data_IF_299198415911
#
_entry.id   IF_299198415911
#
_cell.length_a   1.000
_cell.length_b   1.000
_cell.length_c   1.000
_cell.angle_alpha   90.00
_cell.angle_beta   90.00
_cell.angle_gamma   90.00
#
_symmetry.space_group_name_H-M   'P 1'
#
loop_
_entity.id
_entity.type
_entity.pdbx_description
1 polymer ?
#
# COMPACT_ATOMS: atom_id res chain seq x y z
N UNK A 1 -22.77 10.32 -14.86
CA UNK A 1 -21.63 9.80 -14.52
C UNK A 1 -21.56 7.84 -14.35
N UNK A 2 -20.72 7.60 -14.93
CA UNK A 2 -21.10 5.93 -14.82
C UNK A 2 -19.83 5.75 -14.18
N UNK A 3 -20.33 4.93 -12.96
CA UNK A 3 -19.54 3.96 -11.37
C UNK A 3 -18.76 2.81 -12.31
N UNK A 4 -17.96 2.84 -11.73
CA UNK A 4 -16.90 1.58 -12.22
C UNK A 4 -15.97 1.26 -11.29
N UNK A 5 -15.48 -0.32 -11.16
CA UNK A 5 -14.80 -0.63 -10.49
C UNK A 5 -13.31 -0.21 -11.30
N UNK A 6 -12.06 -0.33 -10.39
CA UNK A 6 -11.25 0.31 -10.74
C UNK A 6 -10.20 -0.82 -10.25
N UNK A 7 -9.43 -1.25 -11.19
CA UNK A 7 -8.27 -2.21 -10.71
C UNK A 7 -7.01 -2.51 -11.37
N UNK A 8 -6.33 -2.59 -10.92
CA UNK A 8 -4.58 -2.80 -11.15
C UNK A 8 -4.21 -4.26 -11.16
N UNK A 9 -4.18 -5.03 -12.07
CA UNK A 9 -3.74 -6.48 -12.65
C UNK A 9 -2.30 -6.13 -12.29
N UNK A 10 -1.45 -6.82 -11.50
CA UNK A 10 -0.23 -7.28 -11.89
C UNK A 10 0.47 -9.11 -11.40
N UNK A 11 0.88 -9.48 -12.31
CA UNK A 11 1.51 -11.01 -12.39
C UNK A 11 2.68 -10.71 -11.77
N UNK A 12 2.28 -10.77 -10.43
CA UNK A 12 3.44 -11.20 -9.18
C UNK A 12 2.58 -13.08 -9.40
N UNK A 13 4.43 -14.01 -8.72
CA UNK A 13 3.87 -15.24 -8.18
C UNK A 13 2.36 -15.60 -7.92
N UNK A 14 1.01 -16.05 -8.39
CA UNK A 14 -0.62 -16.04 -8.85
C UNK A 14 -0.95 -15.47 -8.71
N UNK A 15 -1.20 -13.84 -9.15
CA UNK A 15 -1.95 -13.22 -9.48
C UNK A 15 -2.02 -11.90 -8.23
N UNK A 16 -2.30 -10.72 -8.67
CA UNK A 16 -2.27 -9.67 -7.67
C UNK A 16 -3.11 -8.23 -8.26
N UNK A 17 -4.04 -7.48 -7.90
CA UNK A 17 -4.25 -6.39 -8.13
C UNK A 17 -4.31 -5.29 -7.00
N UNK A 18 -4.44 -4.20 -7.48
CA UNK A 18 -4.63 -3.13 -6.40
C UNK A 18 -5.91 -2.67 -6.81
N UNK A 19 -6.87 -2.25 -5.87
CA UNK A 19 -8.05 -2.67 -5.88
C UNK A 19 -8.16 -0.87 -5.50
N UNK A 20 -8.97 0.20 -6.26
CA UNK A 20 -9.56 1.61 -5.45
C UNK A 20 -10.57 0.74 -4.16
N UNK A 21 -10.69 1.34 -3.26
CA UNK A 21 -11.41 1.13 -1.99
C UNK A 21 -12.40 2.41 -1.23
N UNK A 22 -12.70 2.29 -0.70
CA UNK A 22 -13.59 3.50 0.26
C UNK A 22 -13.04 4.31 0.67
N UNK A 23 -12.99 5.43 0.74
CA UNK A 23 -12.03 6.22 2.03
C UNK A 23 -12.59 5.58 3.12
N UNK A 24 -13.78 5.25 3.55
CA UNK A 24 -14.42 4.54 5.07
C UNK A 24 -14.29 3.39 5.52
N UNK A 25 -12.60 3.16 5.17
CA UNK A 25 -12.53 1.86 5.69
C UNK A 25 -12.66 1.56 7.35
N UNK A 26 -13.43 0.23 7.62
CA UNK A 26 -13.79 0.04 8.69
C UNK A 26 -13.07 0.78 10.40
N UNK A 27 -13.35 1.07 11.39
CA UNK A 27 -12.68 1.29 12.49
C UNK A 27 -11.84 0.27 12.42
N UNK A 28 -10.43 0.58 12.74
CA UNK A 28 -9.33 -0.43 13.10
C UNK A 28 -9.72 -1.31 14.57
N UNK A 29 -9.39 -2.85 14.36
CA UNK A 29 -9.61 -3.81 15.11
C UNK A 29 -8.26 -3.52 16.38
N UNK A 30 -8.01 -4.15 17.60
CA UNK A 30 -7.45 -4.87 18.15
C UNK A 30 -5.90 -4.61 18.40
N UNK A 31 -6.19 -4.91 16.73
CA UNK A 31 -4.38 -5.09 16.68
C UNK A 31 -4.15 -4.20 15.27
N UNK A 32 -5.00 -3.08 15.21
CA UNK A 32 -4.83 -2.00 14.36
C UNK A 32 -4.95 -2.39 12.69
N UNK A 33 -5.82 -3.33 12.59
CA UNK A 33 -5.97 -3.79 11.21
C UNK A 33 -7.26 -3.53 11.04
N UNK A 34 -7.63 -2.76 9.49
CA UNK A 34 -8.69 -2.40 9.14
C UNK A 34 -9.43 -3.27 7.79
N UNK A 35 -10.63 -3.63 8.05
CA UNK A 35 -11.42 -4.27 6.96
C UNK A 35 -11.40 -3.09 5.56
N UNK A 36 -10.85 -2.99 4.91
CA UNK A 36 -11.27 -2.40 3.31
C UNK A 36 -12.10 -3.32 2.06
N UNK A 37 -13.13 -2.74 1.63
CA UNK A 37 -13.76 -3.36 0.69
C UNK A 37 -13.38 -2.34 -1.08
N UNK A 38 -13.68 -3.22 -1.92
CA UNK A 38 -13.51 -2.39 -3.44
C UNK A 38 -14.73 -1.87 -3.56
N UNK A 39 -14.39 -0.64 -3.81
CA UNK A 39 -15.43 0.72 -4.09
C UNK A 39 -15.59 0.90 -5.25
N UNK A 40 -17.11 1.22 -6.01
CA UNK A 40 -17.05 2.04 -6.87
C UNK A 40 -16.30 3.19 -7.04
N UNK A 41 -15.92 3.96 -8.19
CA UNK A 41 -15.58 5.01 -8.59
C UNK A 41 -16.00 5.90 -9.76
N UNK A 42 -15.91 6.86 -9.83
CA UNK A 42 -16.46 7.44 -11.25
C UNK A 42 -15.60 7.81 -12.49
N UNK A 43 -16.09 7.05 -13.26
CA UNK A 43 -15.10 6.57 -14.80
C UNK A 43 -14.23 7.85 -14.60
N UNK A 44 -14.62 8.89 -14.95
CA UNK A 44 -14.48 9.96 -16.04
C UNK A 44 -13.04 10.91 -14.50
N UNK A 45 -13.58 10.55 -13.53
CA UNK A 45 -12.63 11.16 -12.89
C UNK A 45 -11.54 10.20 -12.15
N UNK A 46 -11.39 9.68 -12.57
CA UNK A 46 -10.16 8.50 -11.98
C UNK A 46 -9.61 7.89 -13.31
N UNK A 47 -10.20 8.05 -14.84
CA UNK A 47 -9.38 8.15 -15.67
C UNK A 47 -8.25 9.16 -15.83
N UNK A 48 -8.68 10.54 -15.64
CA UNK A 48 -8.25 12.31 -15.39
C UNK A 48 -6.86 11.56 -14.51
N UNK A 49 -7.13 11.05 -13.39
CA UNK A 49 -6.52 10.67 -12.23
C UNK A 49 -5.16 9.59 -12.58
N UNK A 50 -5.50 8.57 -13.39
CA UNK A 50 -4.19 7.74 -13.93
C UNK A 50 -3.86 8.34 -14.81
N UNK A 51 -4.70 9.11 -15.93
CA UNK A 51 -3.71 10.30 -16.83
C UNK A 51 -2.66 10.87 -16.29
N UNK A 52 -2.50 11.34 -14.80
CA UNK A 52 -2.09 13.14 -14.27
C UNK A 52 -0.54 11.56 -13.46
N UNK A 53 -1.03 10.30 -13.38
CA UNK A 53 -0.16 9.71 -12.63
C UNK A 53 0.97 9.45 -14.12
N UNK A 54 0.11 9.33 -15.57
CA UNK A 54 0.92 8.67 -16.77
C UNK A 54 0.54 7.15 -16.91
N UNK A 55 -0.42 6.36 -16.20
CA UNK A 55 -0.81 5.26 -16.08
C UNK A 55 -2.12 5.38 -17.13
N UNK A 56 -1.62 4.17 -18.23
CA UNK A 56 -2.74 3.70 -19.06
C UNK A 56 -4.11 2.64 -18.49
N UNK A 57 -5.31 2.71 -18.84
CA UNK A 57 -5.91 1.97 -18.42
C UNK A 57 -7.10 0.91 -19.39
N UNK A 58 -7.62 0.15 -19.58
CA UNK A 58 -8.14 -0.53 -20.42
C UNK A 58 -10.02 -0.63 -19.53
N UNK A 59 -10.63 -0.19 -20.34
CA UNK A 59 -12.77 -0.44 -20.63
C UNK A 59 -12.94 -1.86 -20.40
N UNK A 60 -13.15 -3.06 -19.69
CA UNK A 60 -13.95 -3.60 -19.25
C UNK A 60 -15.38 -4.10 -19.25
N UNK A 61 -15.94 -4.06 -20.42
CA UNK A 61 -17.23 -4.32 -20.57
C UNK A 61 -18.07 -5.97 -20.91
N UNK A 62 -17.19 -6.57 -21.03
CA UNK A 62 -17.28 -7.86 -22.35
C UNK A 62 -16.01 -8.69 -21.91
N UNK A 63 -16.47 -10.08 -21.95
CA UNK A 63 -15.61 -11.02 -21.45
C UNK A 63 -14.58 -11.06 -22.60
N UNK A 64 -14.48 -10.20 -23.56
CA UNK A 64 -13.11 -10.58 -24.85
C UNK A 64 -12.03 -8.72 -24.21
N UNK A 65 -12.52 -7.86 -23.73
CA UNK A 65 -11.74 -6.88 -23.04
C UNK A 65 -11.53 -7.53 -21.81
N UNK A 66 -11.68 -8.51 -21.19
CA UNK A 66 -11.73 -9.09 -19.72
C UNK A 66 -10.59 -9.31 -20.19
N UNK A 67 -10.36 -10.45 -21.52
CA UNK A 67 -9.24 -11.60 -21.23
C UNK A 67 -8.21 -10.97 -22.14
N UNK A 68 -8.56 -10.02 -23.05
CA UNK A 68 -7.41 -8.87 -23.37
C UNK A 68 -6.53 -8.44 -22.51
N UNK A 69 -6.81 -7.53 -21.20
CA UNK A 69 -6.86 -7.02 -20.11
C UNK A 69 -5.54 -8.15 -19.13
N UNK A 70 -6.02 -9.23 -19.18
CA UNK A 70 -5.78 -10.36 -17.82
C UNK A 70 -4.17 -10.37 -19.34
N UNK A 71 -4.00 -10.57 -20.31
CA UNK A 71 -2.99 -10.80 -21.01
C UNK A 71 -2.33 -9.60 -20.87
N UNK A 72 -1.94 -8.04 -20.98
CA UNK A 72 -1.59 -7.12 -20.96
C UNK A 72 -1.34 -6.41 -19.56
N UNK A 73 -2.41 -6.64 -19.08
CA UNK A 73 -2.17 -6.04 -17.14
C UNK A 73 -2.41 -4.54 -17.16
N UNK A 74 -1.96 -4.02 -15.35
CA UNK A 74 -1.74 -2.90 -15.23
C UNK A 74 -3.67 -2.58 -14.85
N UNK A 75 -4.04 -0.98 -15.53
CA UNK A 75 -5.01 -0.67 -14.80
C UNK A 75 -6.72 -1.07 -15.49
N UNK A 76 -7.06 -1.49 -14.96
CA UNK A 76 -8.77 -1.52 -15.72
C UNK A 76 -9.87 -0.84 -15.08
N UNK A 77 -10.99 -0.34 -16.02
CA UNK A 77 -12.13 -0.02 -14.96
C UNK A 77 -13.12 -0.59 -15.83
N UNK A 78 -13.29 -1.50 -14.48
CA UNK A 78 -14.80 -2.64 -14.88
C UNK A 78 -15.97 -1.88 -14.79
N UNK A 79 -17.05 -2.53 -15.67
CA UNK A 79 -18.41 -2.41 -15.26
C UNK A 79 -18.89 -2.81 -14.45
N UNK A 80 -19.59 -2.06 -13.89
CA UNK A 80 -20.33 -2.78 -12.33
C UNK A 80 -21.28 -4.26 -12.27
N UNK A 81 -22.39 -4.18 -13.46
CA UNK A 81 -23.01 -5.04 -13.83
C UNK A 81 -21.94 -6.47 -14.31
N UNK A 82 -21.05 -6.34 -15.31
CA UNK A 82 -19.84 -7.46 -15.70
C UNK A 82 -18.93 -7.76 -14.22
N UNK A 83 -18.70 -6.83 -13.53
CA UNK A 83 -17.58 -6.77 -12.29
C UNK A 83 -18.69 -7.94 -11.20
N UNK A 84 -19.92 -7.77 -11.20
CA UNK A 84 -20.37 -8.67 -10.42
C UNK A 84 -20.59 -9.72 -10.50
N UNK A 85 -21.12 -10.28 -11.76
CA UNK A 85 -20.97 -11.38 -12.59
C UNK A 85 -20.11 -12.32 -13.05
N UNK A 86 -18.63 -11.09 -13.40
CA UNK A 86 -17.31 -12.28 -13.41
C UNK A 86 -16.70 -12.24 -12.70
N UNK A 87 -16.25 -11.53 -11.48
CA UNK A 87 -15.59 -11.29 -10.57
C UNK A 87 -16.10 -11.10 -8.91
N UNK A 88 -17.20 -11.82 -8.79
CA UNK A 88 -17.66 -11.41 -7.36
C UNK A 88 -16.73 -11.56 -6.38
N UNK A 89 -15.52 -12.56 -6.50
CA UNK A 89 -14.51 -13.03 -5.35
C UNK A 89 -13.54 -11.84 -5.22
N UNK A 90 -13.57 -10.96 -6.02
CA UNK A 90 -12.72 -9.72 -6.04
C UNK A 90 -13.31 -8.79 -5.16
N UNK A 91 -14.42 -8.45 -5.13
CA UNK A 91 -15.39 -7.59 -4.68
C UNK A 91 -15.56 -7.89 -3.19
N UNK A 92 -14.96 -9.30 -2.48
CA UNK A 92 -14.82 -9.04 -1.04
C UNK A 92 -14.27 -8.14 -0.26
N UNK A 93 -14.67 -7.73 1.37
CA UNK A 93 -13.91 -7.53 2.09
C UNK A 93 -13.01 -7.58 2.63
N UNK A 94 -11.60 -7.52 2.58
CA UNK A 94 -10.52 -7.90 3.30
C UNK A 94 -10.13 -7.48 4.61
N UNK A 95 -9.11 -7.72 5.16
CA UNK A 95 -8.71 -7.54 6.68
C UNK A 95 -7.27 -7.05 5.69
N UNK A 96 -6.77 -5.76 6.53
CA UNK A 96 -5.68 -5.40 5.70
C UNK A 96 -4.68 -4.80 7.05
N UNK A 97 -3.71 -4.74 7.10
CA UNK A 97 -2.07 -3.99 7.38
C UNK A 97 -2.55 -2.66 6.44
N UNK A 98 -1.39 -1.90 7.18
CA UNK A 98 -1.11 -0.63 6.82
C UNK A 98 0.57 -0.89 6.13
N UNK A 99 0.91 -0.66 4.72
CA UNK A 99 2.19 -0.53 4.34
C UNK A 99 3.12 1.15 4.49
N UNK A 100 4.48 1.01 4.29
CA UNK A 100 4.87 1.86 4.98
C UNK A 100 4.84 3.30 3.64
N UNK A 101 4.34 2.85 2.73
CA UNK A 101 3.81 4.17 1.82
C UNK A 101 2.08 4.32 1.66
N UNK A 102 1.35 3.80 2.96
CA UNK A 102 0.00 4.18 3.09
C UNK A 102 -1.28 3.16 2.77
N UNK A 103 -0.40 2.54 1.41
CA UNK A 103 -1.70 1.47 0.67
C UNK A 103 -1.80 0.42 1.76
N UNK A 104 -2.58 -0.06 1.66
CA UNK A 104 -3.52 -1.15 2.21
C UNK A 104 -3.05 -2.47 1.45
N UNK A 105 -2.56 -3.44 2.34
CA UNK A 105 -1.68 -5.36 1.89
C UNK A 105 -3.40 -6.14 2.74
N UNK A 106 -4.04 -6.85 2.37
CA UNK A 106 -4.35 -8.37 2.80
C UNK A 106 -3.73 -8.96 3.46
N UNK A 107 -3.94 -9.19 4.97
CA UNK A 107 -3.18 -9.99 5.28
C UNK A 107 -2.76 -11.63 5.01
N UNK A 108 -3.85 -11.68 4.25
CA UNK A 108 -3.43 -13.56 3.62
C UNK A 108 -2.67 -13.14 2.60
N UNK A 109 -1.82 -12.41 1.90
CA UNK A 109 -0.91 -11.81 1.33
C UNK A 109 0.24 -11.45 2.28
N UNK A 110 0.30 -11.29 3.43
CA UNK A 110 1.35 -10.67 4.11
C UNK A 110 1.87 -11.67 4.96
N UNK A 111 3.07 -12.38 4.66
CA UNK A 111 4.10 -13.47 5.86
C UNK A 111 3.81 -12.73 7.29
N UNK A 112 4.12 -14.45 7.57
CA UNK A 112 3.85 -14.34 9.01
C UNK A 112 5.45 -13.17 9.32
N UNK A 113 6.25 -13.12 8.98
CA UNK A 113 7.41 -12.06 9.62
C UNK A 113 6.89 -10.80 9.47
N UNK A 114 6.17 -10.24 8.62
CA UNK A 114 5.30 -9.14 8.29
C UNK A 114 4.53 -8.44 9.69
N UNK A 115 3.60 -9.82 9.70
CA UNK A 115 2.55 -9.69 10.65
C UNK A 115 2.95 -9.30 12.01
N UNK A 116 4.41 -10.02 12.61
CA UNK A 116 4.65 -9.92 13.81
C UNK A 116 5.31 -9.02 13.80
N UNK A 117 4.83 -8.73 15.80
CA UNK A 117 5.43 -6.96 16.15
C UNK A 117 7.04 -7.12 16.13
N UNK A 118 7.63 -8.10 16.57
CA UNK A 118 9.04 -8.41 16.73
C UNK A 118 9.59 -8.63 15.35
N UNK A 119 10.96 -8.02 14.73
CA UNK A 119 11.70 -7.86 13.88
C UNK A 119 12.87 -8.82 14.23
N UNK A 120 13.63 -9.95 14.09
CA UNK A 120 14.59 -10.79 14.54
C UNK A 120 15.71 -11.14 13.39
N UNK A 121 16.68 -11.39 14.01
CA UNK A 121 17.98 -11.93 13.19
C UNK A 121 18.71 -11.26 12.15
N UNK A 122 19.02 -11.54 10.91
CA UNK A 122 19.76 -10.90 9.84
C UNK A 122 18.92 -9.30 9.31
N UNK A 123 17.79 -9.40 9.43
CA UNK A 123 17.14 -8.05 9.18
C UNK A 123 17.58 -6.90 9.73
N UNK A 124 17.34 -7.75 11.56
CA UNK A 124 18.01 -6.14 12.28
C UNK A 124 19.64 -5.73 11.67
N UNK A 125 20.46 -6.23 11.37
CA UNK A 125 21.51 -5.68 11.01
C UNK A 125 21.13 -4.82 9.85
N UNK A 126 20.48 -5.12 8.67
CA UNK A 126 20.31 -4.55 7.51
C UNK A 126 19.96 -3.09 7.78
N UNK A 127 18.97 -3.11 8.57
CA UNK A 127 18.28 -1.59 9.46
C UNK A 127 19.18 -0.62 9.86
N UNK A 128 19.82 -1.52 10.49
CA UNK A 128 21.35 -0.86 11.85
C UNK A 128 22.41 -0.52 10.58
N UNK A 129 22.66 -1.51 9.75
CA UNK A 129 23.58 -0.48 8.41
C UNK A 129 23.12 0.29 7.59
N UNK A 130 22.20 0.31 7.07
CA UNK A 130 21.57 1.60 6.85
C UNK A 130 21.41 2.65 7.26
N UNK A 131 21.01 3.03 8.25
CA UNK A 131 21.02 3.74 9.92
C UNK A 131 22.74 4.02 10.21
N UNK A 132 23.63 4.01 9.24
CA UNK A 132 24.59 4.04 9.50
C UNK A 132 25.14 3.40 11.43
N UNK A 133 24.41 2.50 11.73
CA UNK A 133 24.24 2.15 12.80
C UNK A 133 24.83 3.08 14.11
N UNK A 134 23.30 3.86 14.00
CA UNK A 134 23.42 5.29 14.53
C UNK A 134 21.58 5.58 14.88
N UNK A 135 21.23 6.18 15.71
CA UNK A 135 20.03 6.83 16.05
C UNK A 135 19.65 7.72 14.61
N UNK A 136 18.30 7.71 14.42
CA UNK A 136 18.12 8.89 13.03
C UNK A 136 17.85 9.89 13.36
N UNK A 137 17.42 10.18 14.40
CA UNK A 137 17.14 11.47 15.50
C UNK A 137 18.54 11.80 15.59
N UNK A 138 18.98 12.13 16.64
CA UNK A 138 20.03 12.20 17.23
C UNK A 138 21.69 11.53 17.18
N UNK A 139 21.37 11.04 16.31
CA UNK A 139 23.20 10.63 16.02
C UNK A 139 23.89 9.21 16.60
N UNK A 140 23.55 8.77 18.09
CA UNK A 140 23.39 8.23 19.33
C UNK A 140 23.71 6.76 18.60
N UNK A 141 24.70 6.26 19.14
CA UNK A 141 25.63 4.86 18.56
C UNK A 141 24.79 3.98 20.01
N UNK A 142 24.57 4.66 21.53
CA UNK A 142 24.07 3.89 22.14
C UNK A 142 22.62 3.20 22.68
N UNK A 143 22.53 2.54 22.71
CA UNK A 143 21.21 1.54 22.77
C UNK A 143 20.16 1.50 21.87
N UNK A 144 20.73 0.92 20.62
CA UNK A 144 19.70 1.21 19.93
C UNK A 144 18.67 -0.14 19.83
N UNK A 145 17.43 0.46 19.42
CA UNK A 145 16.31 -0.09 19.06
C UNK A 145 15.79 -0.07 17.85
N UNK A 146 15.17 -0.91 17.51
CA UNK A 146 14.17 -0.94 16.02
C UNK A 146 12.48 -0.01 16.18
N UNK A 147 12.10 0.79 15.64
CA UNK A 147 11.20 1.38 16.16
C UNK A 147 10.03 1.34 14.52
N UNK A 148 8.75 1.24 14.54
CA UNK A 148 8.13 1.10 13.48
C UNK A 148 7.68 2.64 13.05
N UNK A 149 7.84 3.23 11.70
CA UNK A 149 7.34 4.52 11.53
C UNK A 149 5.67 4.50 11.30
N UNK A 150 4.96 3.79 10.22
CA UNK A 150 3.81 3.32 11.01
C UNK A 150 3.51 2.32 12.26
N UNK A 151 3.03 2.81 13.13
CA UNK A 151 3.08 1.88 14.71
C UNK A 151 2.12 0.62 13.95
N UNK A 152 2.85 -0.51 14.63
CA UNK A 152 2.83 -1.49 14.66
C UNK A 152 1.08 -1.59 15.61
N UNK A 153 0.77 -1.07 16.34
CA UNK A 153 -0.47 -0.90 17.11
C UNK A 153 -1.67 -0.04 16.13
N UNK A 154 -1.14 0.36 14.87
CA UNK A 154 -2.00 1.18 14.12
C UNK A 154 -2.04 0.20 13.10
N UNK A 155 -1.45 -0.89 12.84
CA UNK A 155 -1.74 -1.86 11.85
C UNK A 155 -1.11 -2.15 10.80
N UNK A 156 0.32 -0.98 11.14
CA UNK A 156 1.46 -0.94 10.12
C UNK A 156 2.50 -2.32 9.97
N UNK A 157 3.10 -2.31 8.91
CA UNK A 157 3.78 -3.59 8.57
C UNK A 157 5.34 -4.06 9.39
N UNK A 158 5.80 -4.76 9.80
CA UNK A 158 6.99 -5.23 9.59
C UNK A 158 7.82 -5.72 8.98
N UNK A 159 8.32 -4.49 8.67
CA UNK A 159 8.94 -4.58 7.30
C UNK A 159 10.67 -3.58 7.17
N UNK A 160 11.40 -3.87 6.34
CA UNK A 160 12.61 -3.35 6.23
C UNK A 160 12.32 -1.39 6.13
N UNK A 161 11.37 -1.36 5.17
CA UNK A 161 10.53 -0.30 4.56
C UNK A 161 9.56 0.63 5.85
N UNK A 162 9.43 0.32 6.75
CA UNK A 162 8.73 0.50 8.03
C UNK A 162 9.55 0.78 9.21
N UNK A 163 10.58 0.00 9.54
CA UNK A 163 11.38 0.14 10.45
C UNK A 163 12.64 1.31 10.44
N UNK A 164 13.38 1.75 11.42
CA UNK A 164 14.27 3.28 11.94
C UNK A 164 15.08 2.18 13.10
N UNK A 165 15.85 2.62 12.60
CA UNK A 165 17.17 2.50 13.81
C UNK A 165 16.59 4.11 14.94
N UNK A 166 16.49 3.76 16.09
CA UNK A 166 16.69 4.79 17.06
C UNK A 166 17.15 4.43 18.56
N UNK A 167 18.00 5.37 19.10
CA UNK A 167 18.54 4.89 20.58
C UNK A 167 17.49 5.39 21.36
N UNK A 168 17.45 4.56 22.49
CA UNK A 168 16.13 4.08 23.75
C UNK A 168 15.70 5.63 24.27
N UNK A 169 16.21 6.56 24.61
CA UNK A 169 15.18 7.51 24.45
C UNK A 169 14.90 8.29 23.86
N UNK A 170 15.40 8.23 22.18
CA UNK A 170 14.39 8.99 21.55
C UNK A 170 13.12 8.39 20.71
N UNK A 171 13.45 7.44 20.65
CA UNK A 171 12.28 5.74 20.91
C UNK A 171 10.87 5.94 21.95
N UNK A 172 11.86 6.06 22.87
CA UNK A 172 10.54 6.69 24.74
C UNK A 172 9.86 7.85 24.22
N UNK A 173 10.20 8.62 23.82
CA UNK A 173 9.60 10.14 23.43
C UNK A 173 8.79 10.05 22.03
N UNK A 174 8.88 9.22 21.56
CA UNK A 174 8.12 9.06 20.33
C UNK A 174 6.83 8.10 20.75
N UNK A 175 7.16 7.32 21.81
CA UNK A 175 5.52 6.56 21.89
C UNK A 175 4.86 5.86 21.06
N UNK A 176 3.73 5.96 20.98
CA UNK A 176 3.11 5.16 19.64
C UNK A 176 2.19 5.93 19.03
N UNK A 177 2.79 7.14 18.61
CA UNK A 177 2.40 8.09 17.56
C UNK A 177 3.51 7.63 16.34
N UNK A 178 2.86 7.99 14.92
CA UNK A 178 3.40 8.08 13.27
C UNK A 178 3.59 9.14 13.14
N UNK A 179 5.20 8.68 13.36
CA UNK A 179 5.77 10.02 13.02
C UNK A 179 6.65 10.12 11.80
N UNK A 180 5.84 10.10 10.33
CA UNK A 180 6.07 10.42 9.33
C UNK A 180 7.70 10.81 8.68
N UNK A 181 8.10 11.73 9.54
CA UNK A 181 9.55 12.59 9.51
C UNK A 181 10.67 11.56 9.51
N UNK A 182 10.39 10.08 10.19
CA UNK A 182 10.97 9.02 10.37
C UNK A 182 11.56 8.35 8.74
N UNK A 183 10.84 8.42 7.90
CA UNK A 183 11.29 8.06 6.82
C UNK A 183 12.62 8.90 5.83
N UNK A 184 11.84 10.54 6.41
CA UNK A 184 13.24 10.91 5.76
C UNK A 184 14.18 10.88 6.10
N UNK A 185 14.42 11.04 7.48
CA UNK A 185 15.52 10.84 8.47
C UNK A 185 16.12 9.89 7.97
N UNK A 186 15.57 8.92 7.73
CA UNK A 186 16.33 7.26 7.42
C UNK A 186 16.31 6.89 5.97
N UNK A 187 16.36 7.74 5.23
CA UNK A 187 16.31 8.18 3.50
C UNK A 187 15.12 6.69 3.03
N UNK A 188 14.29 6.27 3.50
CA UNK A 188 13.36 5.47 2.99
C UNK A 188 12.28 6.79 2.07
N UNK A 189 11.22 5.77 1.19
CA UNK A 189 10.49 6.57 0.45
C UNK A 189 9.30 5.83 1.58
N UNK A 190 8.84 7.07 2.08
CA UNK A 190 7.16 7.34 2.68
C UNK A 190 6.18 7.71 1.45
N UNK A 191 4.88 8.61 2.05
CA UNK A 191 3.90 9.05 1.35
C UNK A 191 3.19 8.05 0.39
N UNK A 192 3.61 7.67 -0.68
CA UNK A 192 2.98 6.66 -1.56
C UNK A 192 3.52 5.43 -2.57
N UNK A 193 2.62 5.25 -2.93
CA UNK A 193 2.56 3.71 -3.68
C UNK A 193 3.97 4.10 -4.72
N UNK A 194 5.16 3.44 -4.92
CA UNK A 194 5.92 4.21 -6.05
C UNK A 194 5.49 3.45 -7.27
N UNK A 195 4.46 2.12 -7.67
CA UNK A 195 4.13 1.77 -8.85
C UNK A 195 3.04 2.55 -9.14
N UNK A 196 2.71 3.60 -8.56
CA UNK A 196 1.29 4.25 -9.39
C UNK A 196 1.61 4.95 -10.17
N UNK A 197 3.15 5.77 -9.78
CA UNK A 197 3.41 7.28 -10.73
C UNK A 197 4.51 6.53 -11.87
N UNK A 198 4.12 6.60 -13.40
CA UNK A 198 4.39 5.95 -14.49
C UNK A 198 5.09 7.47 -15.18
N UNK A 199 5.48 7.95 -14.33
CA UNK A 199 6.35 9.91 -15.21
C UNK A 199 7.87 9.24 -14.66
N UNK A 200 8.70 9.67 -15.53
CA UNK A 200 9.96 9.95 -15.43
C UNK A 200 10.32 11.16 -14.64
N UNK A 201 9.65 12.27 -14.47
CA UNK A 201 9.66 13.55 -14.18
C UNK A 201 7.96 13.88 -13.36
N UNK A 202 7.72 13.28 -12.15
CA UNK A 202 6.52 13.68 -11.84
C UNK A 202 6.17 14.54 -11.76
N UNK A 203 5.00 15.78 -12.05
CA UNK A 203 4.93 16.78 -11.32
C UNK A 203 4.35 16.85 -9.93
N UNK A 204 3.82 18.43 -9.25
CA UNK A 204 3.10 17.68 -8.43
C UNK A 204 1.71 17.19 -7.80
N UNK A 205 1.11 17.48 -9.45
CA UNK A 205 -0.06 16.94 -9.31
C UNK A 205 -0.30 15.65 -9.26
N UNK A 206 0.56 14.85 -10.26
CA UNK A 206 0.91 13.39 -9.96
C UNK A 206 1.57 13.05 -8.65
N UNK A 207 2.15 13.70 -7.57
CA UNK A 207 2.26 13.38 -6.22
C UNK A 207 1.61 13.50 -5.22
N UNK A 208 0.71 14.39 -5.26
CA UNK A 208 -0.29 14.61 -4.53
C UNK A 208 -1.69 13.23 -4.89
N UNK A 209 -1.83 13.20 -6.38
CA UNK A 209 -2.43 11.84 -6.62
C UNK A 209 -1.92 10.85 -6.19
N UNK A 210 -0.54 10.43 -6.07
CA UNK A 210 -0.46 9.02 -5.90
C UNK A 210 -0.36 8.92 -4.60
N UNK A 211 -0.34 10.17 -3.28
CA UNK A 211 -0.41 9.83 -1.91
C UNK A 211 -1.74 9.64 -1.55
N UNK A 212 -2.61 10.41 -2.47
CA UNK A 212 -4.10 10.21 -2.38
C UNK A 212 -4.91 8.48 -2.82
N UNK A 213 -4.37 7.94 -3.77
CA UNK A 213 -4.06 6.69 -4.45
C UNK A 213 -3.85 6.03 -3.33
N UNK A 214 -2.55 6.05 -3.15
CA UNK A 214 -2.01 4.99 -2.29
C UNK A 214 -2.81 4.95 -0.58
N UNK A 215 -3.40 6.25 -0.12
CA UNK A 215 -3.73 6.21 1.10
C UNK A 215 -6.05 5.00 0.81
N UNK A 216 -6.14 5.33 -0.75
CA UNK A 216 -7.20 4.81 -0.91
C UNK A 216 -7.15 3.26 -1.68
N UNK A 217 -6.41 2.44 -1.92
CA UNK A 217 -5.73 1.30 -2.44
C UNK A 217 -5.57 0.30 -1.54
N UNK A 218 -5.86 -1.04 -1.61
CA UNK A 218 -6.03 -2.22 -1.26
C UNK A 218 -4.75 -3.11 -2.15
N UNK A 219 -4.07 -3.76 -1.81
CA UNK A 219 -3.32 -5.19 -2.12
C UNK A 219 -3.59 -6.13 -1.93
N UNK A 220 -4.69 -7.11 -2.92
CA UNK A 220 -5.13 -8.40 -2.35
C UNK A 220 -5.20 -9.55 -3.76
N UNK A 221 -5.31 -10.94 -3.40
CA UNK A 221 -4.96 -11.62 -4.26
C UNK A 221 -6.05 -11.56 -5.33
N UNK A 222 -5.83 -11.71 -6.78
CA UNK A 222 -6.99 -11.68 -7.78
C UNK A 222 -6.93 -12.94 -8.18
N UNK A 223 -7.62 -14.23 -7.85
CA UNK A 223 -7.52 -15.48 -8.71
C UNK A 223 -8.20 -15.40 -9.77
N UNK A 224 -7.53 -15.60 -10.58
CA UNK A 224 -7.99 -15.05 -12.33
C UNK A 224 -9.08 -16.53 -12.86
N UNK A 225 -9.16 -17.81 -12.30
CA UNK A 225 -9.78 -19.22 -12.09
C UNK A 225 -11.37 -19.23 -12.02
#
# INVERSE_FOLDING_TARGET
>A
MNDVYAFDLKLVCGGYAYFSTDTLGSAPDDQGLEFRTPSPVISELFSRALEELGQTYTIINDTKSLYEWTCFQGWALVDISFAYEHMPHWLRKKKCLISPFGSFTDIALASDSVRKRTFRGKFKKRILDRDNNQCVICSSTENLTLQHVVPYSKGGETSYRNLVTLCEPCNQKLGSDCYRELFRLAGLKGDYEPSLVNKAMPDDKALIRAVQFSSNIMHTRCDLY
#
